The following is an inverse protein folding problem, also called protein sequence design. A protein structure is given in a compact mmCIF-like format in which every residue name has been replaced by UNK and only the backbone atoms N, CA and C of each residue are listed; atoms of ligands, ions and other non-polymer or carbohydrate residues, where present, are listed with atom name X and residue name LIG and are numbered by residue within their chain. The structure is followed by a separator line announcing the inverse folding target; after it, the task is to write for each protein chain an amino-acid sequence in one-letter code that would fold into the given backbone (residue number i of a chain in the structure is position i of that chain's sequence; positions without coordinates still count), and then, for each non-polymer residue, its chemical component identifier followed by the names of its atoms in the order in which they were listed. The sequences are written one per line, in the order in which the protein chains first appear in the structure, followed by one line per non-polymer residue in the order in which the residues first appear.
data_IF_559583450824
#
_entry.id   IF_559583450824
#
_cell.length_a   1.000
_cell.length_b   1.000
_cell.length_c   1.000
_cell.angle_alpha   90.00
_cell.angle_beta   90.00
_cell.angle_gamma   90.00
#
_symmetry.space_group_name_H-M   'P 1'
#
loop_
_entity.id
_entity.type
_entity.pdbx_description
1 polymer ?
#
# COMPACT_ATOMS: atom_id res chain seq x y z
N UNK A 1 2.11 24.26 -18.81
CA UNK A 1 3.47 24.96 -18.15
C UNK A 1 4.40 25.23 -18.81
N UNK A 2 4.44 26.49 -18.66
CA UNK A 2 5.63 27.43 -19.66
C UNK A 2 6.55 28.14 -18.44
N UNK A 3 7.74 27.78 -18.66
CA UNK A 3 8.43 27.82 -17.47
C UNK A 3 9.69 29.13 -18.07
N UNK A 4 10.20 30.22 -17.84
CA UNK A 4 10.82 30.93 -18.60
C UNK A 4 11.92 31.59 -17.44
N UNK A 5 12.85 31.33 -17.74
CA UNK A 5 14.00 31.86 -16.95
C UNK A 5 15.27 32.98 -17.17
N UNK A 6 15.59 33.86 -15.97
CA UNK A 6 16.01 34.85 -16.35
C UNK A 6 17.13 35.17 -15.58
N UNK A 7 18.52 35.03 -16.33
CA UNK A 7 19.38 35.27 -15.37
C UNK A 7 20.28 36.79 -15.33
N UNK A 8 20.50 37.21 -14.53
CA UNK A 8 21.27 38.86 -13.99
C UNK A 8 22.37 38.67 -13.30
N UNK A 9 23.38 39.05 -14.08
CA UNK A 9 24.46 39.55 -12.60
C UNK A 9 24.56 40.43 -11.98
N UNK A 10 24.57 40.40 -10.95
CA UNK A 10 24.80 41.46 -9.65
C UNK A 10 26.30 42.11 -9.12
N UNK A 11 26.31 42.58 -8.84
CA UNK A 11 27.56 43.23 -8.31
C UNK A 11 28.04 42.14 -7.39
N UNK A 12 29.22 41.60 -6.89
CA UNK A 12 30.01 40.98 -5.81
C UNK A 12 29.75 39.29 -6.25
N UNK A 13 29.92 39.06 -7.48
CA UNK A 13 30.16 37.44 -7.80
C UNK A 13 28.88 36.44 -7.74
N UNK A 14 27.35 37.36 -7.73
CA UNK A 14 26.60 36.84 -7.49
C UNK A 14 26.00 36.93 -8.59
N UNK A 15 24.82 36.17 -8.49
CA UNK A 15 23.39 35.98 -9.92
C UNK A 15 22.55 36.03 -9.34
N UNK A 16 21.44 36.72 -10.09
CA UNK A 16 19.95 36.66 -9.88
C UNK A 16 19.38 35.85 -10.49
N UNK A 17 18.55 34.79 -10.57
CA UNK A 17 17.79 34.00 -11.12
C UNK A 17 16.11 34.04 -10.82
N UNK A 18 15.28 34.89 -11.55
CA UNK A 18 14.42 34.79 -11.64
C UNK A 18 13.71 33.40 -12.51
N UNK A 19 13.10 32.91 -12.18
CA UNK A 19 11.83 31.67 -12.73
C UNK A 19 10.26 32.19 -13.14
N UNK A 20 10.23 32.83 -13.94
CA UNK A 20 8.43 32.61 -14.04
C UNK A 20 7.81 31.70 -14.61
N UNK A 21 6.79 30.67 -14.10
CA UNK A 21 5.95 30.23 -14.43
C UNK A 21 4.59 30.51 -14.59
N UNK A 22 4.16 30.37 -15.80
CA UNK A 22 3.04 30.29 -16.00
C UNK A 22 2.32 28.88 -15.94
N UNK A 23 1.44 28.78 -15.14
CA UNK A 23 1.03 27.44 -15.00
C UNK A 23 -0.12 27.43 -15.79
N UNK A 24 -0.56 26.32 -16.66
CA UNK A 24 -1.55 26.35 -17.89
C UNK A 24 -2.50 26.14 -17.52
N UNK A 25 -3.62 26.17 -18.14
CA UNK A 25 -5.35 25.61 -17.81
C UNK A 25 -5.67 24.41 -16.93
N UNK A 26 -5.76 24.14 -15.70
CA UNK A 26 -5.89 22.46 -15.51
C UNK A 26 -7.00 21.44 -16.11
N UNK A 27 -6.77 20.59 -16.46
CA UNK A 27 -7.58 19.82 -17.07
C UNK A 27 -8.30 19.15 -15.96
N UNK A 28 -9.67 18.67 -16.16
CA UNK A 28 -10.62 17.86 -15.36
C UNK A 28 -10.71 16.78 -15.70
N UNK A 29 -11.27 16.20 -14.92
CA UNK A 29 -11.62 14.60 -15.00
C UNK A 29 -13.23 14.44 -15.48
N UNK A 30 -13.24 14.42 -17.04
CA UNK A 30 -14.70 14.48 -17.41
C UNK A 30 -15.30 13.05 -17.50
N UNK A 31 -15.06 11.82 -17.25
CA UNK A 31 -14.97 10.13 -17.10
C UNK A 31 -13.63 9.73 -17.02
N UNK A 32 -14.33 8.64 -16.30
CA UNK A 32 -13.65 7.46 -15.61
C UNK A 32 -14.16 6.10 -16.10
N UNK A 33 -14.00 5.15 -17.02
CA UNK A 33 -14.38 3.79 -17.16
C UNK A 33 -13.47 2.68 -17.00
N UNK A 34 -14.32 2.22 -16.67
CA UNK A 34 -13.50 0.26 -16.05
C UNK A 34 -14.38 -0.53 -17.34
N UNK A 35 -13.25 -1.44 -18.15
CA UNK A 35 -14.23 -1.90 -18.91
C UNK A 35 -13.38 -3.21 -18.71
N UNK A 36 -13.88 -4.42 -18.87
CA UNK A 36 -13.85 -5.91 -18.84
C UNK A 36 -14.72 -6.26 -17.26
N UNK A 37 -14.74 -5.35 -17.11
CA UNK A 37 -15.73 -5.67 -15.35
C UNK A 37 -17.31 -6.43 -15.62
N UNK A 38 -17.37 -7.66 -15.55
CA UNK A 38 -18.54 -8.05 -15.52
C UNK A 38 -19.26 -8.47 -14.27
N UNK A 39 -18.20 -8.46 -12.97
CA UNK A 39 -18.84 -9.07 -12.05
C UNK A 39 -19.27 -7.84 -11.04
N UNK A 40 -18.92 -6.41 -11.23
CA UNK A 40 -19.18 -5.22 -10.51
C UNK A 40 -19.41 -4.23 -11.39
N UNK A 41 -20.04 -3.53 -11.14
CA UNK A 41 -21.03 -2.09 -11.60
C UNK A 41 -19.75 -1.22 -11.58
N UNK A 42 -19.77 -0.18 -12.84
CA UNK A 42 -18.74 0.86 -12.27
C UNK A 42 -18.59 1.80 -11.78
N UNK A 43 -19.92 1.74 -11.38
CA UNK A 43 -20.43 2.55 -9.92
C UNK A 43 -19.88 2.24 -8.92
N UNK A 44 -20.08 0.61 -8.45
CA UNK A 44 -19.27 0.24 -7.08
C UNK A 44 -17.75 0.30 -7.01
N UNK A 45 -17.03 0.02 -8.61
CA UNK A 45 -15.41 0.20 -8.73
C UNK A 45 -15.05 1.31 -8.49
N UNK A 46 -15.85 2.39 -8.52
CA UNK A 46 -15.51 4.21 -8.59
C UNK A 46 -15.99 4.33 -7.18
N UNK A 47 -16.50 3.94 -6.31
CA UNK A 47 -17.07 4.24 -5.39
C UNK A 47 -15.71 5.00 -4.30
N UNK A 48 -14.32 4.10 -4.19
CA UNK A 48 -13.27 4.53 -3.66
C UNK A 48 -12.46 4.73 -4.12
N UNK A 49 -12.78 5.55 -5.54
CA UNK A 49 -11.95 6.26 -6.16
C UNK A 49 -11.70 7.81 -5.33
N UNK A 50 -10.06 8.27 -5.59
CA UNK A 50 -10.16 9.75 -5.37
C UNK A 50 -9.94 10.42 -5.78
N UNK A 51 -10.36 9.90 -7.52
CA UNK A 51 -10.26 10.92 -8.62
C UNK A 51 -11.33 10.68 -8.85
N UNK A 52 -12.63 12.02 -8.92
CA UNK A 52 -13.76 11.74 -9.51
C UNK A 52 -14.12 12.41 -10.56
N UNK A 53 -15.45 12.07 -11.26
CA UNK A 53 -15.82 13.45 -12.26
C UNK A 53 -15.88 14.41 -11.69
N UNK A 54 -15.83 15.49 -12.73
CA UNK A 54 -16.71 16.62 -12.91
C UNK A 54 -17.60 16.87 -12.28
N UNK A 55 -18.18 17.51 -11.13
CA UNK A 55 -19.82 17.58 -10.55
C UNK A 55 -19.73 19.24 -9.85
N UNK A 56 -20.83 19.18 -9.80
CA UNK A 56 -21.54 20.54 -9.17
C UNK A 56 -20.67 21.10 -8.02
N UNK A 57 -19.99 20.07 -6.75
CA UNK A 57 -19.44 19.78 -5.82
C UNK A 57 -17.73 20.21 -6.02
N UNK A 58 -17.44 20.12 -7.16
CA UNK A 58 -16.00 19.78 -7.53
C UNK A 58 -15.26 21.09 -7.62
N UNK A 59 -16.02 22.08 -7.62
CA UNK A 59 -15.68 23.77 -7.81
C UNK A 59 -14.79 23.83 -6.19
N UNK A 60 -15.88 23.01 -5.66
CA UNK A 60 -15.04 23.37 -3.92
C UNK A 60 -14.03 21.83 -3.40
N UNK A 61 -14.17 21.11 -4.03
CA UNK A 61 -13.16 19.83 -3.82
C UNK A 61 -12.28 19.67 -4.08
N UNK A 62 -12.06 19.96 -5.45
CA UNK A 62 -11.24 19.72 -6.29
C UNK A 62 -10.58 18.66 -6.47
N UNK A 63 -11.68 17.76 -6.34
CA UNK A 63 -11.52 15.93 -6.36
C UNK A 63 -11.88 15.70 -8.42
N UNK A 64 -11.83 16.34 -9.06
CA UNK A 64 -12.12 15.97 -10.20
C UNK A 64 -10.58 16.92 -11.31
N UNK A 65 -9.34 16.80 -10.60
CA UNK A 65 -8.47 17.34 -10.94
C UNK A 65 -7.27 15.70 -11.24
N UNK A 66 -6.87 15.66 -12.31
CA UNK A 66 -6.15 15.12 -12.63
C UNK A 66 -4.94 14.87 -12.13
N UNK A 67 -4.11 13.74 -10.82
CA UNK A 67 -2.93 13.64 -10.59
C UNK A 67 -2.83 12.06 -11.41
N UNK A 68 -1.38 11.64 -11.84
CA UNK A 68 -0.94 10.36 -11.64
C UNK A 68 -0.91 9.18 -10.38
N UNK A 69 -0.47 10.04 -9.30
CA UNK A 69 -0.21 9.54 -7.92
C UNK A 69 -1.32 9.13 -7.38
N UNK A 70 -2.92 9.94 -7.23
CA UNK A 70 -4.15 9.47 -7.21
C UNK A 70 -4.53 8.33 -7.89
N UNK A 71 -4.45 8.61 -9.60
CA UNK A 71 -4.58 7.20 -10.31
C UNK A 71 -4.37 6.21 -10.05
N UNK A 72 -2.71 5.65 -9.46
CA UNK A 72 -2.10 4.39 -9.10
C UNK A 72 -2.35 4.25 -8.19
N UNK A 73 -3.04 4.95 -6.93
CA UNK A 73 -3.80 4.87 -5.54
C UNK A 73 -5.45 4.22 -5.97
N UNK A 74 -5.80 5.06 -6.85
CA UNK A 74 -7.11 4.13 -7.21
C UNK A 74 -7.02 3.25 -8.16
N UNK A 75 -5.66 2.89 -8.96
CA UNK A 75 -5.85 1.66 -9.37
C UNK A 75 -5.69 -0.11 -8.20
N UNK A 76 -4.74 0.50 -7.31
CA UNK A 76 -4.66 -0.47 -6.44
C UNK A 76 -5.61 -0.99 -5.23
N UNK A 77 -6.56 0.18 -4.94
CA UNK A 77 -7.96 0.29 -4.49
C UNK A 77 -8.78 -0.43 -5.40
N UNK A 78 -9.05 -0.44 -6.60
CA UNK A 78 -9.41 -1.31 -7.73
C UNK A 78 -8.87 -2.92 -7.53
N UNK A 79 -8.02 -3.03 -7.42
CA UNK A 79 -7.04 -4.32 -7.19
C UNK A 79 -7.48 -4.64 -5.90
N UNK A 80 -7.46 -4.46 -4.65
CA UNK A 80 -7.37 -4.58 -3.64
C UNK A 80 -9.51 -5.02 -3.57
N UNK A 81 -10.19 -4.59 -4.52
CA UNK A 81 -11.74 -4.56 -4.17
C UNK A 81 -11.75 -5.96 -4.85
N UNK A 82 -11.59 -6.60 -5.85
CA UNK A 82 -11.52 -7.47 -6.32
C UNK A 82 -10.23 -8.60 -5.86
N UNK A 83 -9.65 -8.62 -5.32
CA UNK A 83 -8.72 -9.64 -4.78
C UNK A 83 -9.33 -9.86 -2.90
N UNK A 84 -9.74 -8.70 -2.58
CA UNK A 84 -10.68 -9.32 -1.36
C UNK A 84 -12.19 -9.99 -1.24
N UNK A 85 -12.61 -10.36 -2.69
CA UNK A 85 -13.89 -10.77 -2.95
C UNK A 85 -13.42 -12.37 -3.79
N UNK A 86 -12.14 -12.89 -3.75
CA UNK A 86 -11.52 -13.61 -4.23
C UNK A 86 -11.04 -14.09 -6.19
N UNK A 87 -10.96 -12.70 -6.40
CA UNK A 87 -10.61 -12.40 -7.92
C UNK A 87 -9.12 -12.56 -7.92
N UNK A 88 -8.19 -13.27 -7.39
CA UNK A 88 -6.53 -13.69 -6.94
C UNK A 88 -5.74 -13.46 -8.43
N UNK A 89 -6.60 -13.46 -9.55
CA UNK A 89 -5.52 -13.09 -10.43
C UNK A 89 -6.25 -11.85 -11.58
N UNK A 90 -7.08 -10.93 -10.82
CA UNK A 90 -7.17 -9.62 -11.37
C UNK A 90 -6.01 -8.85 -11.75
N UNK A 91 -6.07 -8.41 -12.94
CA UNK A 91 -5.15 -7.46 -13.30
C UNK A 91 -5.60 -6.67 -13.86
N UNK A 92 -5.07 -5.27 -14.39
CA UNK A 92 -5.04 -3.97 -15.19
C UNK A 92 -4.08 -3.88 -16.42
N UNK A 93 -4.80 -4.56 -17.14
CA UNK A 93 -4.12 -4.71 -18.68
C UNK A 93 -3.67 -3.58 -19.28
N UNK A 94 -4.33 -2.36 -18.91
CA UNK A 94 -3.76 -0.88 -19.44
C UNK A 94 -4.83 0.01 -18.83
N UNK A 95 -3.95 1.05 -18.90
CA UNK A 95 -4.58 2.16 -18.61
C UNK A 95 -4.63 3.59 -19.57
N UNK A 96 -5.57 3.68 -19.86
CA UNK A 96 -5.37 5.16 -21.17
C UNK A 96 -5.89 6.45 -20.92
N UNK A 97 -5.12 7.43 -20.19
CA UNK A 97 -5.29 8.64 -20.25
C UNK A 97 -4.95 9.27 -21.02
N UNK A 98 -6.68 9.75 -22.20
CA UNK A 98 -6.77 10.73 -22.81
C UNK A 98 -7.33 12.54 -22.66
N UNK A 99 -6.84 13.17 -23.16
CA UNK A 99 -6.85 14.59 -23.20
C UNK A 99 -7.23 14.97 -24.15
N UNK A 100 -8.24 15.76 -23.69
CA UNK A 100 -9.17 16.36 -24.96
C UNK A 100 -7.70 17.78 -25.58
N UNK A 101 -8.30 17.85 -27.13
CA UNK A 101 -7.90 18.72 -28.14
C UNK A 101 -7.44 19.97 -27.27
N UNK A 102 -8.55 20.36 -26.97
CA UNK A 102 -8.80 22.06 -25.93
C UNK A 102 -8.00 21.92 -24.51
N UNK A 103 -7.52 20.79 -23.74
CA UNK A 103 -6.80 20.25 -23.00
C UNK A 103 -7.12 21.05 -21.82
N UNK A 104 -8.71 21.07 -21.62
CA UNK A 104 -10.17 21.22 -20.38
C UNK A 104 -10.13 19.69 -19.92
N UNK A 105 -10.77 18.74 -20.62
CA UNK A 105 -11.51 17.64 -20.48
C UNK A 105 -10.04 16.10 -20.26
N UNK A 106 -10.29 15.47 -19.82
CA UNK A 106 -9.08 14.45 -19.58
C UNK A 106 -10.21 13.15 -19.18
N UNK A 107 -10.10 11.88 -19.97
CA UNK A 107 -10.45 10.80 -20.20
C UNK A 107 -10.29 9.54 -19.56
N UNK A 108 -10.10 8.45 -18.87
CA UNK A 108 -9.65 8.09 -18.10
C UNK A 108 -10.29 5.89 -18.16
N UNK A 109 -9.26 5.88 -19.42
CA UNK A 109 -9.91 4.12 -19.25
C UNK A 109 -9.13 2.91 -18.78
N UNK A 110 -9.42 2.23 -17.96
CA UNK A 110 -8.98 1.16 -17.30
C UNK A 110 -9.69 0.04 -18.20
N UNK A 111 -8.45 -0.76 -18.31
CA UNK A 111 -9.13 -2.44 -19.25
C UNK A 111 -8.61 -3.17 -17.54
N UNK A 112 -9.66 -4.11 -17.47
CA UNK A 112 -8.87 -4.98 -16.53
C UNK A 112 -9.56 -5.76 -17.31
N UNK A 113 -8.80 -7.76 -16.13
CA UNK A 113 -9.44 -8.64 -16.55
C UNK A 113 -9.57 -9.23 -15.19
N UNK A 114 -10.86 -9.68 -14.53
CA UNK A 114 -11.18 -10.45 -13.23
C UNK A 114 -10.60 -11.41 -12.95
N UNK A 115 -10.56 -12.33 -13.87
CA UNK A 115 -10.34 -13.72 -13.80
C UNK A 115 -11.23 -14.46 -13.20
N UNK A 116 -10.77 -15.67 -11.77
CA UNK A 116 -11.98 -16.11 -11.31
C UNK A 116 -11.65 -15.97 -10.17
N UNK A 117 -12.89 -16.84 -9.32
CA UNK A 117 -13.26 -16.62 -8.01
C UNK A 117 -12.52 -17.48 -7.09
N UNK A 118 -11.41 -17.88 -6.70
CA UNK A 118 -10.58 -18.70 -5.77
C UNK A 118 -11.65 -18.98 -4.02
N UNK A 119 -11.07 -20.01 -3.83
CA UNK A 119 -11.36 -20.20 -2.19
C UNK A 119 -10.00 -21.22 -1.89
N UNK A 120 -9.86 -20.72 -0.51
CA UNK A 120 -9.26 -21.27 0.47
C UNK A 120 -9.18 -22.69 0.39
N UNK A 121 -8.50 -23.21 -0.31
CA UNK A 121 -8.33 -25.06 0.22
C UNK A 121 -7.27 -25.22 1.30
N UNK A 122 -6.37 -24.84 1.43
CA UNK A 122 -5.90 -25.05 3.36
C UNK A 122 -5.61 -23.64 3.77
N UNK A 123 -4.80 -23.59 4.97
CA UNK A 123 -4.12 -22.69 5.99
C UNK A 123 -2.69 -23.45 6.46
N UNK A 124 -1.67 -23.16 6.04
CA UNK A 124 -0.70 -23.72 6.40
C UNK A 124 0.29 -22.86 7.36
N UNK A 125 1.18 -23.29 8.58
CA UNK A 125 1.88 -22.19 9.40
C UNK A 125 3.29 -22.58 9.32
N UNK A 126 4.30 -22.34 8.78
CA UNK A 126 5.68 -22.82 8.23
C UNK A 126 7.22 -21.62 8.97
N UNK A 127 8.15 -22.14 8.83
CA UNK A 127 9.44 -21.42 9.12
C UNK A 127 9.89 -21.59 10.44
N UNK A 128 10.67 -20.79 11.12
CA UNK A 128 10.92 -20.42 12.34
C UNK A 128 10.27 -20.82 13.36
N UNK A 129 9.63 -21.04 14.44
CA UNK A 129 8.57 -21.02 15.05
C UNK A 129 8.91 -20.70 16.54
N UNK A 130 9.31 -19.70 17.02
CA UNK A 130 9.34 -19.42 18.24
C UNK A 130 8.72 -19.45 19.29
N UNK A 131 7.05 -19.39 18.59
CA UNK A 131 6.01 -19.36 19.99
C UNK A 131 5.31 -20.60 19.36
N UNK A 132 4.32 -21.01 20.24
CA UNK A 132 3.64 -22.23 20.25
C UNK A 132 2.90 -22.09 18.64
N UNK A 133 2.60 -22.96 17.83
CA UNK A 133 1.89 -22.89 16.53
C UNK A 133 0.33 -22.57 16.79
N UNK A 134 0.07 -23.47 17.76
CA UNK A 134 -1.40 -23.09 17.80
C UNK A 134 -1.90 -21.49 18.37
N UNK A 135 -1.09 -20.78 18.77
CA UNK A 135 -0.73 -19.28 19.20
C UNK A 135 -1.23 -18.30 17.99
N UNK A 136 -0.20 -18.78 17.04
CA UNK A 136 -0.42 -18.12 15.17
C UNK A 136 -1.42 -18.14 14.97
N UNK A 137 -1.68 -20.02 15.14
CA UNK A 137 -3.01 -20.49 14.52
C UNK A 137 -4.06 -19.85 15.08
N UNK A 138 -4.51 -19.46 16.17
CA UNK A 138 -5.38 -18.18 16.81
C UNK A 138 -5.83 -17.04 16.24
N UNK A 139 -4.76 -16.84 15.66
CA UNK A 139 -4.76 -16.03 14.79
C UNK A 139 -5.18 -15.10 13.69
N UNK A 140 -5.47 -16.66 12.99
CA UNK A 140 -5.45 -16.76 11.41
C UNK A 140 -7.18 -15.91 11.37
N UNK A 141 -7.01 -15.04 10.46
CA UNK A 141 -8.67 -13.69 9.99
C UNK A 141 -9.39 -15.00 8.34
N UNK A 142 -8.44 -16.17 7.89
CA UNK A 142 -8.73 -16.53 6.33
C UNK A 142 -8.69 -18.28 6.98
N UNK A 143 -9.51 -19.08 6.41
CA UNK A 143 -9.56 -20.39 7.01
C UNK A 143 -10.22 -21.33 5.32
N UNK A 144 -9.99 -22.41 5.70
CA UNK A 144 -10.09 -23.44 4.42
C UNK A 144 -12.05 -23.28 4.33
N UNK A 145 -11.92 -22.96 3.18
CA UNK A 145 -13.17 -22.83 2.55
C UNK A 145 -13.80 -21.04 2.20
N UNK A 146 -12.78 -20.31 3.32
CA UNK A 146 -13.49 -18.75 2.90
C UNK A 146 -13.04 -18.70 1.47
N UNK A 147 -13.95 -17.66 0.96
CA UNK A 147 -13.09 -17.18 -0.49
C UNK A 147 -12.15 -16.36 0.00
N UNK A 148 -10.94 -16.41 -1.15
CA UNK A 148 -10.01 -16.02 -1.17
C UNK A 148 -9.70 -14.31 -1.00
N UNK A 149 -9.17 -13.54 0.26
CA UNK A 149 -8.89 -12.07 0.50
C UNK A 149 -7.56 -11.69 0.61
N UNK A 150 -7.03 -10.70 0.24
CA UNK A 150 -6.05 -10.43 0.65
C UNK A 150 -6.15 -9.51 1.90
N UNK A 151 -6.88 -8.73 2.13
CA UNK A 151 -7.40 -7.87 3.33
C UNK A 151 -7.24 -9.32 4.76
N UNK A 152 -8.42 -10.45 4.55
CA UNK A 152 -7.74 -11.32 5.65
C UNK A 152 -6.50 -11.94 5.57
N UNK A 153 -5.14 -11.84 4.77
CA UNK A 153 -4.02 -12.53 4.52
C UNK A 153 -3.28 -11.52 5.10
N UNK A 154 -3.36 -9.90 4.86
CA UNK A 154 -2.39 -8.72 5.14
C UNK A 154 -2.91 -8.85 6.98
N UNK A 155 -4.33 -9.16 7.36
CA UNK A 155 -4.80 -8.82 8.68
C UNK A 155 -3.86 -10.06 9.72
N UNK A 156 -3.99 -11.14 8.96
CA UNK A 156 -3.40 -12.83 9.43
C UNK A 156 -2.01 -11.93 9.97
N UNK A 157 -1.51 -11.58 8.66
CA UNK A 157 0.00 -11.47 9.01
C UNK A 157 0.24 -10.12 9.53
N UNK A 158 -0.32 -9.20 9.73
CA UNK A 158 -0.03 -8.18 10.99
C UNK A 158 -0.23 -8.75 12.24
N UNK A 159 -0.98 -9.20 12.55
CA UNK A 159 -1.86 -9.94 13.73
C UNK A 159 -0.50 -11.09 14.41
N UNK A 160 0.16 -11.78 13.25
CA UNK A 160 1.50 -12.88 13.95
C UNK A 160 2.34 -11.81 13.77
N UNK A 161 3.05 -10.98 13.26
CA UNK A 161 3.85 -10.34 13.43
C UNK A 161 3.75 -9.42 15.24
N UNK A 162 2.77 -8.75 14.97
CA UNK A 162 2.36 -8.22 16.35
C UNK A 162 2.68 -9.10 17.74
N UNK A 163 2.43 -10.45 17.83
CA UNK A 163 2.23 -11.17 18.57
C UNK A 163 3.66 -12.00 18.60
N UNK A 164 4.33 -11.81 17.80
CA UNK A 164 6.22 -11.78 17.77
C UNK A 164 6.63 -10.92 18.21
N UNK A 165 6.37 -9.18 18.26
CA UNK A 165 7.00 -8.22 18.39
C UNK A 165 6.73 -8.28 20.49
N UNK A 166 5.96 -8.95 20.92
CA UNK A 166 5.07 -8.86 22.52
C UNK A 166 6.49 -9.60 22.97
N UNK A 167 7.28 -10.47 22.25
CA UNK A 167 7.83 -11.63 23.02
C UNK A 167 9.49 -10.98 22.13
N UNK A 168 9.38 -9.90 21.50
CA UNK A 168 10.74 -9.12 21.60
C UNK A 168 11.26 -9.41 19.96
N UNK A 169 10.25 -9.92 19.38
CA UNK A 169 10.87 -9.87 17.81
C UNK A 169 10.25 -9.28 16.98
N UNK A 170 10.55 -7.66 17.06
CA UNK A 170 10.32 -6.56 16.86
C UNK A 170 9.92 -6.48 15.34
N UNK A 171 11.24 -6.98 14.35
CA UNK A 171 11.15 -7.32 13.22
C UNK A 171 11.15 -8.59 12.29
N UNK A 172 9.75 -9.35 12.96
CA UNK A 172 9.48 -10.72 12.59
C UNK A 172 8.64 -10.35 10.99
N UNK A 173 9.14 -11.07 10.44
CA UNK A 173 8.87 -11.36 8.80
C UNK A 173 7.74 -12.32 8.72
N UNK A 174 6.64 -12.33 8.42
CA UNK A 174 5.71 -13.02 7.85
C UNK A 174 5.21 -13.14 6.44
N UNK A 175 5.52 -13.95 5.59
CA UNK A 175 5.29 -14.10 4.13
C UNK A 175 4.20 -15.25 4.11
N UNK A 176 3.04 -14.39 3.20
CA UNK A 176 1.99 -15.12 2.98
C UNK A 176 2.42 -16.14 1.78
N UNK A 177 2.99 -16.60 1.38
CA UNK A 177 2.86 -17.83 -0.29
C UNK A 177 1.67 -18.20 -0.31
N UNK A 178 1.09 -17.67 -1.25
CA UNK A 178 -0.14 -18.72 -2.25
C UNK A 178 0.13 -19.56 -2.96
N UNK A 179 -0.19 -21.16 -2.91
CA UNK A 179 -0.22 -22.04 -4.24
C UNK A 179 -1.41 -22.32 -4.82
N UNK A 180 -1.57 -21.83 -6.30
CA UNK A 180 -3.08 -21.55 -6.68
C UNK A 180 -3.17 -22.83 -7.46
N UNK A 181 -4.00 -23.53 -7.31
CA UNK A 181 -5.07 -25.09 -8.55
C UNK A 181 -5.52 -23.99 -9.80
N UNK A 182 -5.44 -23.83 -10.30
CA UNK A 182 -6.48 -22.95 -11.70
C UNK A 182 -7.71 -24.28 -12.04
N UNK A 183 -7.11 -25.20 -11.63
CA UNK A 183 -8.18 -26.19 -11.82
C UNK A 183 -9.55 -26.13 -11.35
N UNK A 184 -8.97 -26.70 -10.01
CA UNK A 184 -9.71 -26.77 -8.99
C UNK A 184 -10.21 -24.91 -8.27
N UNK A 185 -9.97 -24.43 -8.48
CA UNK A 185 -10.62 -22.57 -8.68
C UNK A 185 -9.90 -22.46 -7.22
N UNK A 186 -9.21 -23.23 -6.46
CA UNK A 186 -8.38 -23.22 -5.32
C UNK A 186 -6.51 -22.64 -4.75
N UNK A 187 -6.70 -22.15 -3.49
CA UNK A 187 -5.35 -21.40 -3.42
C UNK A 187 -5.13 -22.19 -2.04
N UNK A 188 -4.00 -22.66 -1.81
CA UNK A 188 -3.42 -23.55 -0.53
C UNK A 188 -3.05 -22.16 -0.14
N UNK A 189 -2.27 -21.09 0.96
CA UNK A 189 -2.10 -20.64 1.93
C UNK A 189 -0.98 -21.52 3.14
N UNK A 190 0.42 -20.40 2.73
CA UNK A 190 1.30 -20.96 3.79
C UNK A 190 1.94 -19.74 4.42
N UNK A 191 1.99 -19.54 5.48
CA UNK A 191 2.32 -18.01 6.10
C UNK A 191 4.01 -18.67 6.62
N UNK A 192 5.00 -18.17 6.09
CA UNK A 192 6.36 -18.40 6.59
C UNK A 192 6.65 -17.46 7.43
N UNK A 193 7.06 -17.81 8.36
CA UNK A 193 7.39 -17.26 9.55
C UNK A 193 9.11 -16.95 9.81
N UNK A 194 9.41 -16.13 9.46
CA UNK A 194 10.73 -15.61 10.05
C UNK A 194 10.97 -14.07 11.33
N UNK A 195 11.16 -15.10 12.28
CA UNK A 195 11.29 -13.82 13.71
C UNK A 195 12.64 -13.24 13.57
N UNK A 196 13.47 -13.44 12.87
CA UNK A 196 14.78 -12.42 12.79
C UNK A 196 15.03 -12.60 14.38
N UNK A 197 16.21 -11.66 14.76
CA UNK A 197 16.67 -11.74 15.85
C UNK A 197 16.00 -11.11 17.04
N UNK A 198 16.13 -11.84 18.24
CA UNK A 198 15.17 -10.77 19.28
C UNK A 198 15.88 -9.76 20.11
N UNK A 199 15.26 -8.56 20.06
CA UNK A 199 15.30 -7.81 20.43
C UNK A 199 15.63 -7.24 22.10
N UNK A 200 16.81 -6.83 22.47
CA UNK A 200 16.79 -6.76 24.05
C UNK A 200 16.75 -5.31 24.50
N UNK A 201 16.03 -4.67 24.70
CA UNK A 201 15.91 -3.24 25.84
C UNK A 201 17.02 -3.50 26.77
N UNK A 202 17.67 -2.62 27.21
CA UNK A 202 19.06 -2.93 28.17
C UNK A 202 18.49 -1.10 28.73
N UNK A 203 17.40 -0.91 29.79
CA UNK A 203 16.86 0.12 30.58
C UNK A 203 18.07 0.49 32.00
N UNK A 204 19.57 1.32 31.67
CA UNK A 204 19.98 1.32 32.65
C UNK A 204 19.47 2.38 33.74
N UNK A 205 19.06 1.98 34.95
CA UNK A 205 17.95 3.06 36.16
C UNK A 205 19.19 3.45 37.12
N UNK A 206 19.39 4.55 37.09
CA UNK A 206 20.37 5.08 38.28
C UNK A 206 19.16 5.57 39.46
N UNK A 207 19.47 5.08 40.31
CA UNK A 207 18.48 5.62 41.48
C UNK A 207 18.34 6.54 42.11
N UNK A 208 17.79 7.27 42.38
CA UNK A 208 17.19 8.11 42.61
C UNK A 208 16.95 10.01 42.27
N UNK A 209 16.30 10.01 41.00
CA UNK A 209 16.14 10.97 40.53
C UNK A 209 15.45 11.04 39.13
N UNK A 210 14.58 11.62 38.51
CA UNK A 210 13.35 11.09 37.42
C UNK A 210 14.44 10.29 36.56
N UNK A 211 14.95 9.71 35.96
CA UNK A 211 15.74 9.31 35.22
C UNK A 211 15.38 9.59 34.00
N UNK A 212 16.03 9.93 32.77
CA UNK A 212 16.00 10.26 31.69
C UNK A 212 16.70 8.98 31.06
N UNK A 213 16.11 8.41 29.85
CA UNK A 213 16.44 7.34 29.52
C UNK A 213 17.62 7.81 28.72
N UNK A 214 19.00 7.01 29.04
CA UNK A 214 20.12 7.58 28.90
C UNK A 214 20.96 6.89 27.48
N UNK A 215 20.46 5.51 27.09
CA UNK A 215 20.65 4.72 26.28
C UNK A 215 19.92 3.47 26.00
N UNK A 216 19.47 3.61 24.65
CA UNK A 216 18.84 2.52 24.24
C UNK A 216 19.69 1.39 23.21
N UNK A 217 20.34 0.10 23.80
CA UNK A 217 21.17 -0.60 22.84
C UNK A 217 19.54 -1.63 22.46
N UNK A 218 19.95 -1.92 21.00
CA UNK A 218 19.56 -2.86 20.62
C UNK A 218 20.57 -3.99 19.81
N UNK A 219 20.36 -5.09 20.54
CA UNK A 219 21.74 -6.04 20.22
C UNK A 219 20.47 -7.11 19.48
N UNK A 220 21.49 -7.37 18.26
CA UNK A 220 21.08 -8.01 17.59
C UNK A 220 20.31 -8.14 15.67
N UNK A 221 20.70 -6.53 15.79
CA UNK A 221 20.29 -5.62 14.50
C UNK A 221 21.49 -5.92 13.96
N UNK A 222 21.37 -6.29 12.53
CA UNK A 222 22.28 -6.67 11.16
C UNK A 222 22.10 -5.82 10.26
N UNK A 223 21.06 -4.85 10.32
CA UNK A 223 20.26 -4.45 9.21
C UNK A 223 20.08 -3.13 8.91
N UNK A 224 19.90 -2.01 10.44
CA UNK A 224 20.17 -0.79 10.39
C UNK A 224 21.14 -0.49 11.68
N UNK A 225 21.15 0.82 11.47
CA UNK A 225 22.45 1.74 12.81
C UNK A 225 21.40 1.65 13.88
N UNK A 226 21.91 1.93 15.05
CA UNK A 226 21.16 2.12 16.42
C UNK A 226 20.66 3.47 16.57
N UNK A 227 21.38 4.60 15.46
CA UNK A 227 20.82 5.43 15.41
C UNK A 227 19.42 5.49 14.45
N UNK A 228 19.53 5.11 13.75
CA UNK A 228 18.13 4.79 12.67
C UNK A 228 16.79 4.04 13.32
N UNK A 229 17.49 3.32 14.32
CA UNK A 229 16.12 3.10 15.02
C UNK A 229 15.91 3.34 16.13
N UNK A 230 16.57 4.83 16.78
CA UNK A 230 16.34 5.52 18.08
C UNK A 230 15.46 7.01 17.16
N UNK A 231 15.20 7.51 16.04
CA UNK A 231 14.78 8.48 15.36
C UNK A 231 13.23 8.13 15.56
N UNK A 232 12.20 7.03 15.69
CA UNK A 232 11.43 6.66 15.13
C UNK A 232 10.72 6.48 17.03
N UNK A 233 11.30 6.99 17.72
CA UNK A 233 10.89 7.02 19.24
C UNK A 233 11.35 8.19 20.14
#
# INVERSE_FOLDING_TARGET
MKVDTKVEEVPGNRVKIAVDIAEGKRSKIRQINVVGNEAFSDEELLEEFKLRTTNWLSWYRQDDRYSREELSGDIEKLRSHYLDRGYANMDVESTQVAIAPDKDDIFITLNVKEGEVYRVSDVKIAGNLVVPVEQLRALLAVRRGDIFSRKQITTTTELMQLRLGQDGYAFAKIDPVPKENPETKEIELTFLVDPGNRVKIAVDSAEGKRSKIRLINVVGNVAFSDEELLEEF
#
